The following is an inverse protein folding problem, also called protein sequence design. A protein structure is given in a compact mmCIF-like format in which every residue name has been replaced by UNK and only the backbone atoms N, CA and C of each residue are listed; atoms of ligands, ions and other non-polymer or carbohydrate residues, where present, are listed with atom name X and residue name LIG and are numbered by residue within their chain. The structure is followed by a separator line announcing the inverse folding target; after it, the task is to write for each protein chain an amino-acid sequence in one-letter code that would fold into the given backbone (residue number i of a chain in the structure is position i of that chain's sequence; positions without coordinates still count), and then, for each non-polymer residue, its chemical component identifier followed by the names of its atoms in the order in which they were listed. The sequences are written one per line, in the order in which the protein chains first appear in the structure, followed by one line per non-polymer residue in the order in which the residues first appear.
data_IF_935558840347
#
_entry.id   IF_935558840347
#
_cell.length_a   1.000
_cell.length_b   1.000
_cell.length_c   1.000
_cell.angle_alpha   90.00
_cell.angle_beta   90.00
_cell.angle_gamma   90.00
#
_symmetry.space_group_name_H-M   'P 1'
#
loop_
_entity.id
_entity.type
_entity.pdbx_description
1 polymer ?
#
# COMPACT_ATOMS: atom_id res chain seq x y z
N UNK A 1 13.29 10.01 -12.96
CA UNK A 1 12.77 9.91 -11.95
C UNK A 1 11.67 11.10 -11.60
N UNK A 2 10.26 11.10 -11.30
CA UNK A 2 9.58 12.37 -11.46
C UNK A 2 9.73 13.29 -10.43
N UNK A 3 9.01 14.59 -10.03
CA UNK A 3 9.87 15.64 -9.20
C UNK A 3 8.70 14.79 -7.85
N UNK A 4 7.49 14.70 -8.10
CA UNK A 4 6.90 14.19 -6.86
C UNK A 4 7.32 12.73 -6.22
N UNK A 5 8.48 12.42 -6.82
CA UNK A 5 8.78 10.42 -5.99
C UNK A 5 9.90 11.08 -5.33
N UNK A 6 10.61 12.31 -5.74
CA UNK A 6 11.75 12.79 -5.05
C UNK A 6 11.13 13.35 -3.99
N UNK A 7 10.27 14.35 -4.01
CA UNK A 7 9.77 15.12 -2.84
C UNK A 7 9.37 13.82 -1.84
N UNK A 8 8.91 12.93 -2.09
CA UNK A 8 8.04 11.54 -1.46
C UNK A 8 9.59 10.93 -0.31
N UNK A 9 10.53 10.56 -1.06
CA UNK A 9 12.12 10.24 -0.76
C UNK A 9 12.23 11.04 0.44
N UNK A 10 12.42 11.96 -0.18
CA UNK A 10 12.81 13.34 0.89
C UNK A 10 12.21 13.71 2.04
N UNK A 11 10.89 14.20 1.88
CA UNK A 11 9.65 13.60 3.40
C UNK A 11 10.05 12.52 3.92
N UNK A 12 10.22 11.39 4.02
CA UNK A 12 10.45 10.09 4.40
C UNK A 12 12.03 10.72 5.06
N UNK A 13 13.09 10.72 4.52
CA UNK A 13 14.20 10.67 4.86
C UNK A 13 14.53 12.18 6.27
N UNK A 14 13.29 12.57 6.18
CA UNK A 14 13.39 13.60 6.92
C UNK A 14 13.22 13.34 8.74
N UNK A 15 13.17 11.51 8.69
CA UNK A 15 12.37 10.59 10.22
C UNK A 15 13.50 9.35 9.91
N UNK A 16 13.64 8.88 8.82
CA UNK A 16 14.46 7.46 9.01
C UNK A 16 15.04 7.19 7.62
N UNK A 17 15.72 6.28 7.43
CA UNK A 17 16.33 5.08 6.05
C UNK A 17 15.76 5.52 5.35
N UNK A 18 15.75 5.64 4.06
CA UNK A 18 14.87 5.25 2.62
C UNK A 18 15.92 4.10 2.06
N UNK A 19 15.25 2.89 2.32
CA UNK A 19 16.09 1.89 0.47
C UNK A 19 15.32 2.17 -0.52
N UNK A 20 16.42 2.23 -0.96
CA UNK A 20 15.38 2.09 -3.07
C UNK A 20 15.88 0.49 -3.43
N UNK A 21 15.19 0.52 -4.00
CA UNK A 21 15.70 -0.77 -4.97
C UNK A 21 15.87 -0.10 -6.48
N UNK A 22 17.69 -0.03 -7.10
CA UNK A 22 17.47 0.55 -8.64
C UNK A 22 17.71 0.04 -9.59
N UNK A 23 17.34 -0.48 -10.70
CA UNK A 23 17.73 -1.45 -11.87
C UNK A 23 19.15 -1.73 -11.74
N UNK A 24 20.31 -0.58 -12.19
CA UNK A 24 21.30 -0.65 -12.01
C UNK A 24 22.57 0.30 -11.91
N UNK A 25 23.37 0.58 -11.44
CA UNK A 25 24.02 1.52 -11.08
C UNK A 25 23.73 2.65 -11.81
N UNK A 26 23.57 2.81 -13.42
CA UNK A 26 23.20 4.08 -13.73
C UNK A 26 22.01 4.22 -13.15
N UNK A 27 20.93 4.52 -12.84
CA UNK A 27 19.80 4.63 -11.92
C UNK A 27 20.14 5.20 -10.92
N UNK A 28 20.70 4.02 -10.25
CA UNK A 28 21.04 4.63 -9.04
C UNK A 28 22.31 5.99 -8.48
N UNK A 29 23.14 5.72 -9.47
CA UNK A 29 23.94 6.88 -9.35
C UNK A 29 22.99 8.27 -10.16
N UNK A 30 22.19 8.32 -10.85
CA UNK A 30 21.08 9.35 -11.56
C UNK A 30 19.94 9.56 -10.41
N UNK A 31 19.45 8.87 -9.60
CA UNK A 31 19.00 9.26 -8.38
C UNK A 31 19.70 9.87 -7.18
N UNK A 32 21.00 9.35 -6.80
CA UNK A 32 21.78 10.12 -6.08
C UNK A 32 22.20 11.30 -6.09
N UNK A 33 21.94 11.95 -7.57
CA UNK A 33 22.38 12.94 -8.54
C UNK A 33 21.05 14.06 -7.97
N UNK A 34 20.04 13.76 -8.21
CA UNK A 34 18.82 14.17 -8.13
C UNK A 34 18.29 14.35 -6.84
N UNK A 35 18.26 13.46 -5.95
CA UNK A 35 18.68 13.80 -4.42
C UNK A 35 19.73 14.73 -3.89
N UNK A 36 20.83 14.76 -4.33
CA UNK A 36 21.60 15.92 -3.78
C UNK A 36 21.09 17.10 -4.09
N UNK A 37 20.08 17.50 -6.01
CA UNK A 37 20.26 18.54 -5.87
C UNK A 37 18.64 18.93 -4.99
N UNK A 38 18.77 17.76 -4.52
CA UNK A 38 17.24 18.79 -3.44
C UNK A 38 17.56 18.74 -2.26
N UNK A 39 18.88 18.82 -1.80
CA UNK A 39 19.43 19.08 -0.57
C UNK A 39 18.82 17.39 0.29
N UNK A 40 18.77 16.88 0.05
CA UNK A 40 18.46 15.38 0.94
C UNK A 40 19.60 14.68 1.19
N UNK A 41 19.54 14.67 2.89
CA UNK A 41 21.07 13.88 4.02
C UNK A 41 20.83 12.33 2.89
N UNK A 42 22.24 12.75 2.39
CA UNK A 42 22.42 10.56 1.64
C UNK A 42 22.79 10.08 2.33
N UNK A 43 23.34 10.50 3.55
CA UNK A 43 23.08 9.66 4.49
C UNK A 43 22.15 8.57 5.15
N UNK A 44 20.97 9.14 4.90
CA UNK A 44 19.13 8.11 4.75
C UNK A 44 19.31 7.08 3.81
N UNK A 45 20.06 7.33 2.56
CA UNK A 45 19.36 6.66 1.86
C UNK A 45 20.49 5.08 1.34
N UNK A 46 19.87 4.17 1.80
CA UNK A 46 20.28 2.99 0.94
C UNK A 46 19.81 2.57 -0.35
N UNK A 47 20.91 1.63 -0.83
CA UNK A 47 20.44 0.83 -2.36
C UNK A 47 21.15 -0.44 -2.68
N UNK A 48 20.01 -1.06 -2.86
CA UNK A 48 19.71 -2.20 -3.46
C UNK A 48 19.94 -2.51 -4.61
N UNK A 49 21.10 -2.61 -5.50
CA UNK A 49 20.79 -2.53 -6.96
C UNK A 49 21.13 -3.85 -7.38
N UNK A 50 19.64 -4.47 -8.43
CA UNK A 50 19.17 -5.40 -9.66
C UNK A 50 18.46 -4.75 -10.11
N UNK A 51 17.93 -5.87 -11.49
CA UNK A 51 17.07 -5.78 -12.46
C UNK A 51 16.03 -5.26 -11.73
N UNK A 52 14.73 -4.59 -12.44
CA UNK A 52 13.64 -4.25 -11.63
C UNK A 52 12.45 -3.98 -12.81
N UNK A 53 10.83 -4.67 -13.14
CA UNK A 53 10.21 -4.57 -13.87
C UNK A 53 9.70 -3.01 -14.00
N UNK A 54 8.76 -2.89 -12.42
CA UNK A 54 8.20 -1.72 -12.23
C UNK A 54 8.87 -1.16 -11.22
N UNK A 55 7.59 -0.04 -10.20
CA UNK A 55 8.30 0.61 -9.06
C UNK A 55 7.24 -0.03 -7.84
N UNK A 56 6.24 -0.68 -8.16
CA UNK A 56 5.01 -0.87 -6.81
C UNK A 56 5.79 -1.75 -5.80
N UNK A 57 6.79 -1.46 -5.07
CA UNK A 57 7.51 -1.81 -4.23
C UNK A 57 6.10 -2.82 -3.13
N UNK A 58 4.92 -1.93 -2.90
CA UNK A 58 4.47 -2.07 -2.10
C UNK A 58 4.09 -3.75 -2.29
N UNK A 59 3.67 -4.11 -3.59
CA UNK A 59 3.14 -5.14 -4.31
C UNK A 59 4.05 -6.25 -4.42
N UNK A 60 5.34 -6.04 -5.04
CA UNK A 60 6.22 -6.95 -5.27
C UNK A 60 7.35 -6.70 -3.97
N UNK A 61 7.10 -6.01 -3.03
CA UNK A 61 8.36 -5.87 -1.62
C UNK A 61 8.19 -6.88 -0.50
N UNK A 62 9.23 -7.08 0.08
CA UNK A 62 9.20 -7.90 1.12
C UNK A 62 8.21 -7.53 2.23
N UNK A 63 7.21 -8.51 2.67
CA UNK A 63 6.62 -8.65 3.99
C UNK A 63 7.42 -8.96 4.89
N UNK A 64 7.24 -8.36 5.58
CA UNK A 64 8.71 -8.40 7.04
C UNK A 64 7.39 -8.66 8.01
N UNK A 65 7.74 -9.62 8.98
CA UNK A 65 7.48 -10.27 9.86
C UNK A 65 8.59 -10.01 11.29
N UNK A 66 7.83 -10.43 12.72
CA UNK A 66 8.67 -9.93 13.59
C UNK A 66 8.09 -10.79 14.75
N UNK A 67 8.70 -11.39 15.19
CA UNK A 67 8.54 -13.10 15.89
C UNK A 67 7.98 -12.09 17.27
N UNK A 68 6.69 -12.03 18.17
CA UNK A 68 7.07 -11.35 19.14
C UNK A 68 7.82 -11.94 20.61
N UNK A 69 8.21 -12.68 20.53
CA UNK A 69 8.84 -13.10 22.10
C UNK A 69 10.35 -13.23 21.49
N UNK A 70 10.60 -13.74 20.26
CA UNK A 70 12.67 -13.70 19.95
C UNK A 70 13.03 -12.56 19.70
N UNK A 71 12.44 -11.45 18.92
CA UNK A 71 12.44 -10.08 18.38
C UNK A 71 12.90 -10.37 16.92
N UNK A 72 13.26 -11.57 16.48
CA UNK A 72 13.93 -11.93 15.40
C UNK A 72 13.00 -11.54 14.14
N UNK A 73 13.40 -11.33 13.13
CA UNK A 73 13.01 -10.63 11.86
C UNK A 73 13.04 -12.09 10.88
N UNK A 74 12.13 -11.57 9.95
CA UNK A 74 12.19 -12.37 8.76
C UNK A 74 11.05 -11.42 7.32
N UNK A 75 11.48 -12.32 6.31
CA UNK A 75 10.46 -11.90 5.32
C UNK A 75 9.96 -12.87 4.59
N UNK A 76 8.26 -12.88 4.16
CA UNK A 76 7.83 -13.57 3.43
C UNK A 76 8.07 -12.98 2.19
N UNK A 77 8.15 -14.35 0.82
CA UNK A 77 8.11 -13.63 -0.46
C UNK A 77 6.70 -13.89 -0.87
N UNK A 78 5.78 -14.11 -0.72
CA UNK A 78 4.63 -14.32 -1.42
C UNK A 78 4.60 -15.04 -2.98
N UNK A 79 4.55 -14.14 -3.81
CA UNK A 79 4.39 -14.00 -5.03
C UNK A 79 3.96 -13.11 -5.59
N UNK A 80 4.31 -12.82 -6.88
CA UNK A 80 4.44 -11.23 -8.04
C UNK A 80 4.26 -12.26 -9.56
N UNK A 81 2.46 -11.66 -9.75
CA UNK A 81 2.53 -11.74 -11.31
C UNK A 81 1.69 -10.25 -12.40
N UNK A 82 2.32 -9.31 -11.59
CA UNK A 82 1.86 -7.72 -12.04
C UNK A 82 0.05 -8.15 -12.15
N UNK A 83 0.07 -8.15 -11.25
CA UNK A 83 -1.58 -7.98 -10.77
C UNK A 83 -2.57 -9.29 -12.16
N UNK A 84 -2.27 -10.25 -11.95
CA UNK A 84 -3.21 -11.40 -12.86
C UNK A 84 -2.24 -11.09 -14.07
N UNK A 85 -1.02 -10.97 -14.32
CA UNK A 85 -0.35 -11.09 -15.92
C UNK A 85 -0.73 -9.98 -17.08
N UNK A 86 -0.88 -8.72 -16.23
CA UNK A 86 -1.57 -7.75 -16.99
C UNK A 86 -0.18 -6.84 -17.76
N UNK A 87 0.96 -7.26 -16.63
CA UNK A 87 2.11 -6.45 -17.14
C UNK A 87 3.70 -7.69 -17.32
N UNK A 88 3.67 -8.60 -18.25
CA UNK A 88 4.47 -9.09 -18.55
C UNK A 88 6.00 -8.35 -19.03
N UNK A 89 7.48 -8.76 -18.48
CA UNK A 89 7.87 -9.51 -17.75
C UNK A 89 7.69 -8.77 -16.27
N UNK A 90 7.35 -9.84 -15.35
CA UNK A 90 7.04 -9.27 -13.56
C UNK A 90 8.27 -10.47 -12.87
N UNK A 91 9.07 -11.05 -13.43
CA UNK A 91 9.92 -11.96 -12.74
C UNK A 91 11.20 -11.29 -12.32
N UNK A 92 11.55 -9.86 -12.64
CA UNK A 92 12.77 -9.21 -11.73
C UNK A 92 11.75 -8.72 -10.36
N UNK A 93 10.82 -8.40 -10.61
CA UNK A 93 10.20 -7.75 -9.57
C UNK A 93 9.72 -8.68 -8.90
N UNK A 94 9.22 -9.80 -8.99
CA UNK A 94 9.13 -11.48 -8.20
C UNK A 94 10.52 -11.37 -7.59
N UNK A 95 11.29 -11.25 -7.42
CA UNK A 95 13.04 -11.33 -7.18
C UNK A 95 13.21 -10.45 -6.13
N UNK A 96 12.71 -9.35 -6.12
CA UNK A 96 12.67 -8.53 -5.03
C UNK A 96 12.41 -8.84 -3.16
N UNK A 97 11.75 -9.63 -3.16
CA UNK A 97 11.46 -9.93 -1.32
C UNK A 97 13.00 -10.91 -0.99
N UNK A 98 13.34 -11.53 -1.91
CA UNK A 98 14.48 -12.51 -1.92
C UNK A 98 15.65 -11.44 -1.50
N UNK A 99 15.85 -10.33 -2.65
CA UNK A 99 17.13 -10.01 -2.87
C UNK A 99 17.44 -8.93 -1.64
N UNK A 100 16.17 -8.58 -0.95
CA UNK A 100 16.51 -7.86 -0.16
C UNK A 100 16.42 -8.36 1.22
N UNK A 101 15.76 -9.63 1.37
CA UNK A 101 16.35 -10.33 2.39
C UNK A 101 17.75 -10.85 2.72
N UNK A 102 18.41 -10.97 1.54
CA UNK A 102 19.75 -11.46 1.06
C UNK A 102 20.41 -10.32 1.58
N UNK A 103 20.07 -8.79 0.92
CA UNK A 103 21.14 -7.67 1.67
C UNK A 103 21.10 -7.48 2.94
N UNK A 104 19.54 -7.92 3.36
CA UNK A 104 19.77 -7.18 5.25
C UNK A 104 20.06 -8.68 5.88
N UNK A 105 20.38 -9.93 5.38
CA UNK A 105 20.76 -11.02 6.30
C UNK A 105 19.72 -11.86 6.55
N UNK A 106 18.44 -11.70 6.44
CA UNK A 106 17.19 -12.03 7.41
C UNK A 106 17.16 -13.35 6.46
N UNK A 107 16.28 -14.53 7.42
CA UNK A 107 15.62 -15.37 6.24
C UNK A 107 14.23 -14.70 5.55
N UNK A 108 14.02 -15.85 4.63
CA UNK A 108 12.88 -15.44 4.17
C UNK A 108 12.05 -16.66 3.86
N UNK A 109 10.89 -17.01 3.54
CA UNK A 109 10.15 -18.36 3.03
C UNK A 109 9.74 -17.82 2.30
N UNK A 110 8.75 -18.62 1.20
CA UNK A 110 7.77 -18.44 0.07
C UNK A 110 7.03 -19.27 -0.06
N UNK A 111 5.38 -19.41 0.31
CA UNK A 111 4.04 -19.74 0.29
C UNK A 111 4.01 -20.61 -0.61
N UNK A 112 4.16 -19.77 -1.66
CA UNK A 112 3.83 -19.81 -3.62
C UNK A 112 2.49 -19.80 -4.24
N UNK A 113 1.97 -18.48 -3.38
CA UNK A 113 0.77 -18.07 -4.14
C UNK A 113 1.16 -16.98 -3.83
N UNK A 114 -0.01 -16.35 -4.80
CA UNK A 114 -0.01 -14.85 -5.85
C UNK A 114 -0.28 -14.07 -4.65
N UNK A 115 0.04 -12.76 -4.24
CA UNK A 115 -0.67 -12.11 -2.63
C UNK A 115 0.28 -11.05 -3.10
N UNK A 116 -0.35 -9.43 -3.23
CA UNK A 116 0.27 -8.01 -3.28
C UNK A 116 0.17 -7.36 -1.83
N UNK A 117 1.45 -7.24 -1.36
CA UNK A 117 1.12 -5.97 -0.09
C UNK A 117 -0.17 -5.23 -0.16
N UNK A 118 -0.38 -4.60 -1.30
CA UNK A 118 -1.23 -3.52 -1.17
C UNK A 118 -2.81 -4.02 -1.63
N UNK A 119 -3.13 -5.33 -1.20
CA UNK A 119 -4.50 -6.24 -1.35
C UNK A 119 -4.49 -6.71 0.10
N UNK A 120 -3.73 -6.18 0.87
CA UNK A 120 -4.21 -6.39 2.53
C UNK A 120 -3.94 -5.70 3.72
N UNK A 121 -4.76 -5.40 4.78
CA UNK A 121 -4.01 -4.11 5.26
C UNK A 121 -4.36 -4.68 6.97
N UNK A 122 -3.39 -4.13 7.26
CA UNK A 122 -3.10 -4.71 9.12
C UNK A 122 -3.55 -3.96 10.34
N UNK A 123 -4.38 -4.03 11.33
CA UNK A 123 -4.93 -3.16 12.19
C UNK A 123 -3.20 -3.71 13.73
N UNK A 124 -2.36 -4.43 13.37
CA UNK A 124 -1.01 -4.50 14.64
C UNK A 124 -1.94 -5.55 15.45
N UNK A 125 -3.34 -6.19 15.72
CA UNK A 125 -4.39 -6.73 16.82
C UNK A 125 -4.58 -8.04 16.18
N UNK A 126 -4.32 -8.44 15.18
CA UNK A 126 -4.61 -10.35 14.36
C UNK A 126 -5.68 -9.87 13.61
N UNK A 127 -6.10 -8.83 12.93
CA UNK A 127 -7.31 -8.69 11.94
C UNK A 127 -6.41 -8.10 10.79
N UNK A 128 -7.02 -8.65 9.69
CA UNK A 128 -6.58 -8.36 8.20
C UNK A 128 -8.17 -8.20 7.71
N UNK A 129 -7.88 -5.84 6.77
CA UNK A 129 -8.86 -6.39 6.31
C UNK A 129 -8.30 -6.49 4.78
N UNK A 130 -8.93 -7.05 3.32
CA UNK A 130 -8.87 -7.11 1.77
C UNK A 130 -10.41 -7.43 1.47
N UNK A 131 -10.04 -6.89 -0.13
CA UNK A 131 -11.11 -7.20 -0.98
C UNK A 131 -11.76 -8.20 -1.45
N UNK A 132 -12.70 -9.20 -1.62
CA UNK A 132 -13.21 -9.98 -2.47
C UNK A 132 -12.23 -10.45 -3.90
N UNK A 133 -13.01 -8.87 -4.13
CA UNK A 133 -12.89 -8.87 -5.74
C UNK A 133 -11.02 -8.52 -6.10
N UNK A 134 -10.17 -8.65 -5.44
CA UNK A 134 -8.71 -8.92 -5.35
C UNK A 134 -8.27 -10.38 -5.19
N UNK A 135 -8.39 -10.55 -4.10
CA UNK A 135 -7.90 -11.78 -3.69
C UNK A 135 -8.73 -13.16 -4.16
N UNK A 136 -9.78 -13.26 -4.16
CA UNK A 136 -10.60 -14.53 -5.15
C UNK A 136 -10.59 -14.12 -6.41
N UNK A 137 -9.76 -13.29 -6.97
CA UNK A 137 -10.16 -12.83 -8.12
C UNK A 137 -9.05 -14.48 -8.81
N UNK A 138 -9.58 -14.86 -9.96
CA UNK A 138 -9.14 -15.79 -10.85
C UNK A 138 -7.74 -15.73 -11.44
N UNK A 139 -7.05 -14.30 -11.42
CA UNK A 139 -6.16 -14.21 -12.05
C UNK A 139 -5.41 -14.43 -11.38
N UNK A 140 -4.87 -14.33 -9.57
CA UNK A 140 -4.62 -14.44 -8.67
C UNK A 140 -3.71 -16.12 -8.60
N UNK A 141 -5.02 -16.50 -7.95
CA UNK A 141 -4.84 -17.86 -6.89
C UNK A 141 -5.99 -18.96 -7.73
N UNK A 142 -6.22 -18.75 -9.01
CA UNK A 142 -7.38 -19.77 -9.20
C UNK A 142 -7.73 -21.08 -8.79
N UNK A 143 -7.12 -22.09 -7.94
CA UNK A 143 -7.01 -23.32 -7.70
C UNK A 143 -7.27 -22.99 -5.94
N UNK A 144 -7.34 -21.72 -5.87
CA UNK A 144 -7.91 -21.71 -3.97
C UNK A 144 -9.04 -21.08 -3.88
N UNK A 145 -9.82 -21.31 -2.83
CA UNK A 145 -10.77 -20.72 -2.25
C UNK A 145 -10.77 -19.22 -0.80
N UNK A 146 -11.82 -18.98 -0.53
CA UNK A 146 -11.33 -17.96 0.41
C UNK A 146 -11.17 -18.46 2.00
N UNK A 147 -11.59 -19.61 2.02
CA UNK A 147 -11.00 -19.72 3.35
C UNK A 147 -9.11 -20.61 3.68
N UNK A 148 -9.07 -21.39 2.54
CA UNK A 148 -7.98 -21.57 1.91
C UNK A 148 -6.91 -20.63 2.00
N UNK A 149 -6.95 -19.46 1.17
CA UNK A 149 -6.48 -17.88 1.37
C UNK A 149 -6.15 -17.36 2.64
N UNK A 150 -7.79 -17.37 3.60
CA UNK A 150 -7.54 -17.35 4.90
C UNK A 150 -6.54 -17.97 5.45
N UNK A 151 -6.48 -19.10 5.60
CA UNK A 151 -5.47 -19.98 6.23
C UNK A 151 -4.35 -19.65 6.07
N UNK A 152 -3.25 -19.15 4.63
CA UNK A 152 -2.28 -18.79 4.13
C UNK A 152 -1.96 -17.46 5.14
N UNK A 153 -2.94 -16.69 5.07
CA UNK A 153 -3.07 -15.26 6.04
C UNK A 153 -2.71 -15.52 7.34
N UNK A 154 -3.49 -16.51 7.75
CA UNK A 154 -2.96 -17.14 9.33
C UNK A 154 -1.42 -17.65 9.50
N UNK A 155 -1.42 -18.48 8.82
CA UNK A 155 0.12 -19.16 8.95
C UNK A 155 0.86 -18.30 8.76
N UNK A 156 1.05 -17.05 7.84
CA UNK A 156 2.48 -16.09 7.51
C UNK A 156 2.27 -15.17 7.77
N UNK A 157 1.06 -14.52 7.68
CA UNK A 157 0.49 -13.28 8.68
C UNK A 157 0.52 -13.36 10.26
N UNK A 158 0.32 -14.37 10.69
CA UNK A 158 -0.07 -14.42 12.30
C UNK A 158 -1.72 -14.23 12.77
N UNK A 159 -2.35 -13.71 11.80
CA UNK A 159 -3.77 -13.44 11.96
C UNK A 159 -4.35 -14.32 12.31
N UNK A 160 -5.34 -13.76 13.02
CA UNK A 160 -6.41 -14.59 14.21
C UNK A 160 -7.85 -14.09 13.58
N UNK A 161 -8.03 -12.97 12.29
CA UNK A 161 -9.47 -12.92 11.62
C UNK A 161 -8.87 -11.80 10.05
N UNK A 162 -9.72 -12.33 9.42
CA UNK A 162 -9.67 -11.71 7.90
C UNK A 162 -11.11 -11.13 7.98
N UNK A 163 -11.36 -9.82 7.30
CA UNK A 163 -12.22 -8.89 7.20
C UNK A 163 -12.71 -8.98 5.65
N UNK A 164 -13.72 -8.91 4.96
CA UNK A 164 -13.91 -9.24 3.69
C UNK A 164 -14.77 -8.37 2.98
N UNK A 165 -13.82 -7.06 2.40
CA UNK A 165 -15.07 -5.57 1.69
C UNK A 165 -15.35 -6.60 0.12
N UNK A 166 -16.31 -5.54 -0.50
CA UNK A 166 -16.48 -6.48 -1.92
C UNK A 166 -15.53 -6.19 -2.97
N UNK A 167 -15.26 -5.01 -3.27
CA UNK A 167 -14.52 -4.81 -4.91
C UNK A 167 -13.56 -3.12 -4.05
N UNK A 168 -13.51 -3.02 -5.25
CA UNK A 168 -12.09 -1.31 -5.32
C UNK A 168 -12.74 0.07 -5.85
N UNK A 169 -12.40 0.27 -6.76
CA UNK A 169 -12.51 1.92 -7.07
C UNK A 169 -12.51 1.79 -8.94
N UNK A 170 -13.24 2.71 -9.60
CA UNK A 170 -13.30 3.13 -10.84
C UNK A 170 -11.54 3.29 -11.36
N UNK A 171 -11.06 2.66 -12.37
CA UNK A 171 -9.36 3.09 -12.91
C UNK A 171 -8.71 2.35 -12.24
N UNK A 172 -8.41 1.75 -11.16
CA UNK A 172 -8.02 0.64 -10.42
C UNK A 172 -7.51 -0.38 -11.20
N UNK A 173 -6.61 -0.92 -11.72
CA UNK A 173 -5.80 -2.33 -12.46
C UNK A 173 -5.38 -3.07 -11.62
N UNK A 174 -5.54 -3.26 -10.10
CA UNK A 174 -5.05 -3.93 -9.49
C UNK A 174 -6.18 -5.09 -8.64
N UNK A 175 -7.19 -4.84 -9.65
CA UNK A 175 -8.90 -6.14 -8.97
C UNK A 175 -9.23 -5.19 -8.01
N UNK A 176 -9.14 -4.51 -7.44
CA UNK A 176 -9.67 -3.57 -6.47
C UNK A 176 -8.76 -4.00 -5.03
N UNK A 177 -7.28 -3.12 -4.97
CA UNK A 177 -6.68 -3.06 -3.50
C UNK A 177 -7.40 -2.27 -2.65
N UNK A 178 -7.28 -3.11 -1.39
CA UNK A 178 -8.25 -2.69 -0.11
C UNK A 178 -7.00 -0.95 0.24
N UNK A 179 -6.08 -1.32 -0.30
CA UNK A 179 -5.40 0.28 -0.22
C UNK A 179 -5.63 1.85 -0.57
N UNK A 180 -6.52 1.21 -1.31
CA UNK A 180 -7.62 2.52 -2.33
C UNK A 180 -8.16 2.47 -1.84
N UNK A 181 -9.31 2.07 -0.92
CA UNK A 181 -10.46 2.12 -0.19
C UNK A 181 -10.79 2.24 0.87
N UNK A 182 -9.76 1.08 2.01
CA UNK A 182 -10.06 1.18 3.54
C UNK A 182 -8.67 1.08 4.22
N UNK A 183 -8.17 1.90 5.00
CA UNK A 183 -6.78 1.93 5.62
C UNK A 183 -7.25 1.77 7.16
N UNK A 184 -6.52 0.86 7.83
CA UNK A 184 -6.51 1.15 9.42
C UNK A 184 -5.51 2.01 9.77
N UNK A 185 -6.05 2.66 11.02
CA UNK A 185 -5.70 4.23 11.82
C UNK A 185 -4.97 3.60 12.77
N UNK A 186 -5.39 2.91 13.58
CA UNK A 186 -4.87 2.13 14.55
C UNK A 186 -5.96 0.85 15.07
N UNK A 187 -5.57 0.15 15.93
CA UNK A 187 -6.00 -1.30 16.21
C UNK A 187 -7.65 -1.73 15.72
N UNK A 188 -8.24 -0.66 15.97
CA UNK A 188 -9.93 -0.75 16.07
C UNK A 188 -10.76 0.40 15.25
N UNK A 189 -10.24 1.04 14.32
CA UNK A 189 -10.51 2.40 13.70
C UNK A 189 -9.55 1.71 12.04
N UNK A 190 -10.66 2.23 11.19
CA UNK A 190 -10.55 2.68 10.00
C UNK A 190 -10.98 3.95 9.30
N UNK A 191 -9.93 3.98 8.36
CA UNK A 191 -10.34 5.35 7.66
C UNK A 191 -11.01 4.53 6.09
N UNK A 192 -12.66 4.68 5.53
CA UNK A 192 -12.91 4.59 4.61
C UNK A 192 -13.34 5.53 3.69
N UNK A 193 -13.43 5.03 2.16
CA UNK A 193 -13.54 6.37 1.23
C UNK A 193 -14.91 5.83 1.16
N UNK A 194 -15.15 7.38 0.79
CA UNK A 194 -16.64 7.60 0.49
C UNK A 194 -16.90 8.61 -0.71
N UNK A 195 -17.58 8.12 -1.16
CA UNK A 195 -17.92 9.12 -2.63
C UNK A 195 -19.83 9.44 -2.48
N UNK A 196 -19.94 10.63 -2.56
CA UNK A 196 -21.28 11.57 -2.12
C UNK A 196 -21.89 11.17 -3.53
N UNK A 197 -21.43 11.39 -4.65
CA UNK A 197 -21.94 11.80 -6.02
C UNK A 197 -22.99 11.08 -6.52
N UNK A 198 -24.14 10.52 -6.26
CA UNK A 198 -24.85 9.22 -6.70
C UNK A 198 -24.47 9.16 -8.33
N UNK A 199 -23.98 9.97 -9.02
CA UNK A 199 -23.85 9.73 -10.55
C UNK A 199 -22.14 9.35 -10.48
N UNK A 200 -21.46 9.36 -9.31
CA UNK A 200 -20.19 9.02 -9.82
C UNK A 200 -20.52 7.12 -9.98
N UNK A 201 -19.14 6.18 -10.77
CA UNK A 201 -19.45 5.34 -10.55
C UNK A 201 -18.58 4.52 -9.49
N UNK A 202 -17.85 5.06 -8.64
CA UNK A 202 -17.53 4.49 -7.43
C UNK A 202 -18.87 5.05 -6.13
N UNK A 203 -19.47 5.42 -6.68
CA UNK A 203 -20.91 5.30 -5.32
C UNK A 203 -21.44 4.61 -4.67
N UNK A 204 -22.01 3.68 -5.77
CA UNK A 204 -22.22 1.82 -5.04
C UNK A 204 -21.75 1.08 -4.62
N UNK A 205 -20.48 1.27 -5.13
CA UNK A 205 -19.68 0.66 -4.31
C UNK A 205 -18.90 0.66 -3.04
N UNK A 206 -19.00 2.13 -2.85
CA UNK A 206 -17.91 2.50 -1.77
C UNK A 206 -19.37 2.64 -0.50
N UNK A 207 -20.49 3.03 -1.02
CA UNK A 207 -21.88 2.63 0.04
C UNK A 207 -21.98 1.14 0.16
N UNK A 208 -21.71 0.47 -0.62
CA UNK A 208 -21.57 -1.27 -0.59
C UNK A 208 -20.45 -1.77 0.46
N UNK A 209 -19.08 -1.20 0.38
CA UNK A 209 -17.85 -1.74 1.39
C UNK A 209 -18.67 -1.12 2.69
N UNK A 210 -18.97 0.19 2.70
CA UNK A 210 -18.90 1.08 4.28
C UNK A 210 -20.24 0.19 5.19
N UNK A 211 -21.32 -0.24 4.16
CA UNK A 211 -22.58 -1.02 4.96
C UNK A 211 -21.76 -2.44 5.38
N UNK A 212 -21.24 -3.07 4.50
CA UNK A 212 -20.23 -3.91 4.96
C UNK A 212 -19.24 -4.20 6.39
N UNK A 213 -18.59 -2.75 6.38
CA UNK A 213 -17.27 -2.35 7.58
C UNK A 213 -18.39 -2.05 8.67
N UNK A 214 -19.75 -1.36 8.44
CA UNK A 214 -20.97 -1.03 9.66
C UNK A 214 -20.87 -2.40 10.42
N UNK A 215 -21.00 -3.38 9.92
CA UNK A 215 -21.43 -4.86 10.52
C UNK A 215 -20.17 -5.23 11.00
N UNK A 216 -19.64 -5.56 10.97
CA UNK A 216 -18.34 -5.46 10.90
C UNK A 216 -17.18 -5.83 12.43
N UNK A 217 -17.23 -6.67 12.83
CA UNK A 217 -16.59 -6.57 14.25
C UNK A 217 -15.12 -6.88 14.45
N UNK A 218 -14.51 -7.30 15.22
CA UNK A 218 -12.63 -6.98 15.68
C UNK A 218 -12.78 -8.53 16.59
N UNK A 219 -11.46 -8.92 16.59
CA UNK A 219 -11.36 -10.79 17.31
C UNK A 219 -12.02 -10.25 18.73
N UNK A 220 -11.66 -8.84 19.23
CA UNK A 220 -12.12 -8.88 20.96
C UNK A 220 -14.21 -8.51 20.68
N UNK A 221 -14.67 -8.68 19.80
CA UNK A 221 -15.97 -8.47 19.51
C UNK A 221 -16.41 -6.99 19.64
N UNK A 222 -15.35 -5.89 19.30
CA UNK A 222 -15.86 -4.28 19.27
C UNK A 222 -16.34 -4.40 17.89
N UNK A 223 -17.21 -3.13 18.14
CA UNK A 223 -17.47 -2.92 16.32
C UNK A 223 -16.44 -2.03 16.10
N UNK A 224 -16.30 -2.09 14.91
CA UNK A 224 -15.22 -1.43 13.96
C UNK A 224 -15.21 0.41 14.02
N UNK A 225 -14.52 0.92 14.47
CA UNK A 225 -15.18 2.39 14.20
C UNK A 225 -14.71 2.83 12.90
N UNK A 226 -15.44 3.71 12.44
CA UNK A 226 -15.45 4.29 10.97
C UNK A 226 -15.32 5.75 11.35
N UNK A 227 -14.12 6.27 9.92
CA UNK A 227 -13.70 7.69 9.64
C UNK A 227 -14.24 7.83 8.35
N UNK A 228 -15.28 8.35 7.94
CA UNK A 228 -15.15 8.51 6.05
C UNK A 228 -14.41 9.62 5.87
N UNK A 229 -14.05 9.32 4.52
CA UNK A 229 -12.57 9.76 4.04
C UNK A 229 -13.13 9.76 2.62
N UNK A 230 -13.64 11.13 1.81
CA UNK A 230 -14.14 11.52 0.80
C UNK A 230 -13.14 11.36 -0.13
N UNK A 231 -13.61 10.81 -1.44
CA UNK A 231 -13.14 10.80 -2.50
C UNK A 231 -12.48 12.16 -3.31
N UNK A 232 -11.60 12.56 -3.69
CA UNK A 232 -10.86 13.27 -4.63
C UNK A 232 -12.34 13.08 -5.80
N UNK A 233 -12.69 14.39 -6.65
CA UNK A 233 -13.31 14.03 -7.80
C UNK A 233 -12.89 13.73 -8.57
N UNK A 234 -13.37 12.52 -9.68
CA UNK A 234 -12.56 11.52 -10.69
C UNK A 234 -11.03 12.58 -11.88
N UNK A 235 -10.39 12.06 -11.33
CA UNK A 235 -8.74 12.43 -11.76
C UNK A 235 -8.82 11.59 -13.40
N UNK A 236 -8.95 12.28 -14.27
CA UNK A 236 -9.12 12.26 -15.68
C UNK A 236 -7.10 12.34 -16.62
N UNK A 237 -7.17 11.49 -16.78
CA UNK A 237 -5.44 12.04 -17.44
C UNK A 237 -5.28 11.39 -19.00
N UNK A 238 -5.62 12.14 -19.78
CA UNK A 238 -5.24 11.30 -21.08
C UNK A 238 -6.61 11.00 -21.73
N UNK A 239 -8.01 11.32 -20.99
CA UNK A 239 -8.85 10.47 -21.32
C UNK A 239 -9.32 9.09 -20.65
N UNK A 240 -8.60 9.05 -19.69
CA UNK A 240 -8.93 7.30 -18.60
C UNK A 240 -8.76 8.04 -17.08
N UNK A 241 -9.61 7.51 -16.72
CA UNK A 241 -9.72 7.94 -15.43
C UNK A 241 -9.03 6.57 -14.40
N UNK A 242 -8.08 7.65 -13.51
CA UNK A 242 -7.27 6.76 -12.36
C UNK A 242 -7.74 6.50 -11.22
N UNK A 243 -6.89 5.85 -10.70
CA UNK A 243 -7.60 5.39 -9.45
C UNK A 243 -7.02 6.00 -8.30
N UNK A 244 -7.50 7.35 -8.16
CA UNK A 244 -7.10 8.32 -7.54
C UNK A 244 -7.44 8.40 -5.92
N UNK A 245 -7.02 8.43 -5.02
CA UNK A 245 -7.27 7.53 -4.22
C UNK A 245 -6.68 8.30 -2.15
N UNK A 246 -7.08 9.31 -1.81
CA UNK A 246 -6.97 9.84 -0.26
C UNK A 246 -6.25 8.73 0.63
N UNK A 247 -6.91 7.53 0.18
CA UNK A 247 -6.66 6.36 1.30
C UNK A 247 -5.44 5.96 1.04
N UNK A 248 -4.21 5.78 -0.42
CA UNK A 248 -2.86 5.31 -0.63
C UNK A 248 -2.25 6.29 -0.23
N UNK A 249 -2.38 6.57 1.52
CA UNK A 249 -1.28 7.54 2.01
C UNK A 249 -0.25 6.53 2.58
N UNK A 250 1.16 7.04 2.76
CA UNK A 250 1.72 6.07 3.49
C UNK A 250 1.49 6.84 5.36
N UNK A 251 1.94 6.03 6.27
CA UNK A 251 2.45 5.92 7.62
C UNK A 251 3.59 5.46 7.80
N UNK A 252 4.34 6.64 8.80
CA UNK A 252 5.74 6.65 8.58
C UNK A 252 6.26 7.34 9.83
N UNK A 253 7.69 6.94 10.18
CA UNK A 253 7.92 7.91 11.60
C UNK A 253 8.03 9.68 10.99
N UNK A 254 8.57 9.97 9.85
CA UNK A 254 8.05 11.12 9.31
C UNK A 254 6.86 12.18 9.28
N UNK A 255 6.02 11.06 9.28
CA UNK A 255 4.05 11.50 9.49
C UNK A 255 3.26 10.64 8.81
N UNK A 256 2.33 11.02 8.45
CA UNK A 256 1.64 10.34 7.39
C UNK A 256 1.78 11.04 5.93
N UNK A 257 2.43 10.38 4.83
CA UNK A 257 2.26 11.38 3.57
C UNK A 257 1.15 11.02 2.88
N UNK A 258 0.32 11.88 2.30
CA UNK A 258 -1.04 11.51 1.51
C UNK A 258 -1.25 12.73 0.68
N UNK A 259 -1.68 11.67 -0.47
CA UNK A 259 -1.89 11.96 -2.27
C UNK A 259 -2.64 13.05 -2.05
N UNK A 260 -2.36 14.54 -2.96
CA UNK A 260 -3.59 15.50 -3.59
C UNK A 260 -3.41 15.63 -4.72
N UNK A 261 -4.70 15.73 -5.13
CA UNK A 261 -4.46 16.00 -6.49
C UNK A 261 -4.68 17.62 -7.37
N UNK A 262 -4.64 18.01 -6.41
CA UNK A 262 -5.19 19.69 -7.13
C UNK A 262 -6.62 19.45 -7.22
N UNK A 263 -7.44 18.83 -6.02
CA UNK A 263 -8.56 18.59 -6.02
C UNK A 263 -9.55 19.42 -4.93
N UNK A 264 -11.08 19.87 -4.92
CA UNK A 264 -11.44 20.72 -3.88
C UNK A 264 -11.56 19.97 -2.37
N UNK A 265 -11.18 18.51 -2.11
CA UNK A 265 -11.31 17.35 -1.45
C UNK A 265 -9.93 17.65 -0.71
N UNK A 266 -9.44 18.21 -1.58
CA UNK A 266 -7.50 17.85 -0.87
C UNK A 266 -7.88 18.08 0.23
N UNK A 267 -8.03 19.47 1.15
CA UNK A 267 -8.03 19.94 2.60
C UNK A 267 -8.99 18.90 3.12
N UNK A 268 -10.33 18.58 2.64
CA UNK A 268 -11.07 17.96 3.16
C UNK A 268 -10.54 16.71 4.22
N UNK A 269 -9.68 16.05 3.13
CA UNK A 269 -8.64 15.13 3.34
C UNK A 269 -8.10 15.06 4.21
N UNK A 270 -6.97 15.84 4.10
CA UNK A 270 -6.21 16.29 5.10
C UNK A 270 -6.08 16.61 6.61
N UNK A 271 -7.44 17.57 6.73
CA UNK A 271 -8.34 17.75 7.81
C UNK A 271 -8.54 16.51 8.77
N UNK A 272 -9.22 15.37 8.15
CA UNK A 272 -9.91 14.36 8.34
C UNK A 272 -8.66 13.26 8.75
N UNK A 273 -7.70 13.29 8.14
CA UNK A 273 -6.60 12.52 8.91
C UNK A 273 -6.03 13.63 9.77
N UNK A 274 -5.40 14.19 9.84
CA UNK A 274 -5.19 14.79 11.01
C UNK A 274 -5.48 14.72 12.12
N UNK A 275 -7.18 14.53 12.31
CA UNK A 275 -7.75 13.89 13.24
C UNK A 275 -7.84 12.87 14.04
N UNK A 276 -7.32 11.73 12.92
CA UNK A 276 -7.19 10.61 12.99
C UNK A 276 -5.73 10.22 13.54
N UNK A 277 -4.51 10.89 13.21
CA UNK A 277 -3.59 11.26 13.49
C UNK A 277 -2.71 11.85 14.31
N UNK A 278 -3.44 12.15 15.89
CA UNK A 278 -3.02 13.52 16.62
C UNK A 278 -1.58 13.55 16.69
N UNK A 279 -1.07 12.36 16.95
CA UNK A 279 0.80 12.67 16.95
C UNK A 279 1.65 12.92 16.11
N UNK A 280 0.78 12.30 14.39
CA UNK A 280 1.65 12.60 13.23
C UNK A 280 1.62 14.26 12.66
N UNK A 281 2.81 14.22 11.75
CA UNK A 281 2.43 15.68 10.84
C UNK A 281 1.55 14.71 9.85
N UNK A 282 0.51 15.36 9.52
CA UNK A 282 -0.18 15.16 8.16
C UNK A 282 0.64 15.99 6.93
N UNK A 283 1.03 15.15 5.68
CA UNK A 283 2.28 15.86 4.90
C UNK A 283 2.03 15.70 3.79
N UNK A 284 0.60 16.56 3.09
CA UNK A 284 -0.03 16.65 1.56
C UNK A 284 1.22 16.57 0.50
N UNK A 285 1.42 15.59 -0.09
CA UNK A 285 2.06 15.87 -1.96
C UNK A 285 1.66 15.26 -2.57
N UNK A 286 2.01 16.24 -4.05
CA UNK A 286 0.92 16.38 -5.05
C UNK A 286 1.28 14.90 -5.76
N UNK A 287 0.01 13.98 -6.18
CA UNK A 287 0.35 12.60 -6.67
C UNK A 287 -0.24 12.70 -7.98
N UNK A 288 -0.46 14.39 -8.59
CA UNK A 288 -0.99 14.34 -9.73
C UNK A 288 -0.19 13.59 -11.23
N UNK A 289 0.62 13.08 -11.07
CA UNK A 289 1.79 12.70 -12.21
C UNK A 289 2.20 11.07 -11.64
N UNK A 290 2.09 10.76 -10.37
CA UNK A 290 2.66 9.50 -10.21
C UNK A 290 1.17 8.58 -10.42
N UNK A 291 -0.32 9.12 -10.14
CA UNK A 291 -1.27 8.29 -10.32
C UNK A 291 -1.71 8.42 -11.32
N UNK A 292 -1.15 8.48 -12.52
CA UNK A 292 -0.62 7.73 -13.87
C UNK A 292 -0.05 6.31 -13.48
N UNK A 293 0.32 6.41 -13.29
CA UNK A 293 0.87 4.98 -13.17
C UNK A 293 0.09 3.36 -12.42
N UNK A 294 -1.41 4.19 -12.30
CA UNK A 294 -2.16 3.90 -11.49
C UNK A 294 -2.11 3.06 -9.67
N UNK A 295 -1.03 4.24 -9.00
CA UNK A 295 -1.03 3.78 -7.82
C UNK A 295 -0.28 5.54 -7.30
N UNK A 296 -0.58 5.23 -5.92
CA UNK A 296 0.41 6.57 -5.15
C UNK A 296 1.33 5.97 -4.54
N UNK A 297 1.53 6.89 -3.01
CA UNK A 297 2.44 6.56 -2.41
C UNK A 297 2.76 5.21 -1.25
N UNK A 298 1.54 4.77 -0.77
CA UNK A 298 1.59 3.70 -0.62
C UNK A 298 2.02 2.50 -1.27
N UNK A 299 1.77 2.31 -2.48
CA UNK A 299 1.74 1.38 -3.79
C UNK A 299 3.32 1.68 -4.08
N UNK A 300 4.01 2.56 -3.46
CA UNK A 300 5.50 3.28 -4.02
C UNK A 300 6.42 2.31 -3.17
N UNK A 301 5.54 2.31 -1.44
CA UNK A 301 6.52 2.29 -0.79
C UNK A 301 6.15 0.89 0.36
N UNK A 302 7.54 0.35 0.68
CA UNK A 302 6.95 -0.65 2.05
C UNK A 302 7.89 -0.54 2.97
N UNK A 303 7.10 -0.29 4.63
CA UNK A 303 7.92 -0.76 5.81
C UNK A 303 8.40 -1.47 5.93
N UNK A 304 9.85 -1.61 6.73
CA UNK A 304 10.50 -2.27 7.98
C UNK A 304 10.52 -2.14 9.03
N UNK A 305 9.67 -3.11 9.78
CA UNK A 305 9.66 -2.40 11.33
C UNK A 305 10.57 -2.90 11.72
N UNK A 306 11.12 -1.72 13.59
CA UNK A 306 12.04 -1.79 14.14
C UNK A 306 11.70 -3.01 14.85
N UNK A 307 13.05 -3.50 15.62
CA UNK A 307 12.73 -4.31 16.56
C UNK A 307 12.48 -3.64 18.12
#
# INVERSE_FOLDING_TARGET
MRPQYLAFIKAISRAENVGIVAHDETLKSFIMAELDKQEVDLSKIEFVVKPTNDAWCRDHGPAFLINPGTRERMVVDWGHNAWGGKYPPFDDDNRTPQAIASYLGLPFVSPGIIMEGGSVEFNGAGTILTSKSCLLNKNRNPHLNQAEIEQYLFDFYGAGQVLWVEDGIAGDDTDGHIDDTTRFVNEDTVVACVEYNPGDENHKILDTNLQMLKKMRLLNGKQLNIIELPMPEAVVIDGFRTPGSYANFLICNAGVIVPVFNNPNDQVAVDILEKAFPAREVIPLPATEIIWGQGSFHCLSQQEPLV
#
